data_IF_302167371203
#
_entry.id   IF_302167371203
#
_cell.length_a   1.000
_cell.length_b   1.000
_cell.length_c   1.000
_cell.angle_alpha   90.00
_cell.angle_beta   90.00
_cell.angle_gamma   90.00
#
_symmetry.space_group_name_H-M   'P 1'
#
loop_
_entity.id
_entity.type
_entity.pdbx_description
1 polymer ?
#
# COMPACT_ATOMS: atom_id res chain seq x y z
N UNK A 1 17.16 -9.39 -58.03
CA UNK A 1 18.70 -8.89 -57.35
C UNK A 1 18.64 -7.42 -56.52
N UNK A 2 17.74 -7.52 -55.76
CA UNK A 2 18.06 -6.25 -54.64
C UNK A 2 18.44 -6.87 -53.09
N UNK A 3 17.92 -8.07 -52.94
CA UNK A 3 17.81 -8.53 -51.62
C UNK A 3 19.63 -8.73 -51.68
N UNK A 4 20.05 -9.09 -52.06
CA UNK A 4 22.10 -9.13 -51.87
C UNK A 4 22.70 -7.83 -51.59
N UNK A 5 22.38 -7.23 -52.32
CA UNK A 5 23.04 -5.65 -52.13
C UNK A 5 22.48 -5.54 -50.88
N UNK A 6 21.28 -5.45 -49.90
CA UNK A 6 21.18 -5.23 -48.93
C UNK A 6 21.91 -6.09 -47.77
N UNK A 7 22.14 -6.78 -48.02
CA UNK A 7 22.66 -7.82 -47.11
C UNK A 7 24.26 -7.47 -46.99
N UNK A 8 24.85 -7.30 -47.81
CA UNK A 8 26.13 -6.85 -48.10
C UNK A 8 26.41 -5.12 -47.69
N UNK A 9 25.59 -4.45 -47.71
CA UNK A 9 25.99 -3.26 -47.11
C UNK A 9 25.59 -2.95 -45.57
N UNK A 10 24.74 -4.23 -45.29
CA UNK A 10 24.28 -4.28 -44.04
C UNK A 10 26.00 -5.13 -43.03
N UNK A 11 26.56 -5.83 -43.96
CA UNK A 11 27.87 -6.55 -43.19
C UNK A 11 29.22 -5.08 -43.51
N UNK A 12 28.95 -4.67 -44.53
CA UNK A 12 30.28 -3.40 -44.94
C UNK A 12 30.15 -2.37 -43.91
N UNK A 13 28.93 -1.70 -43.35
CA UNK A 13 29.17 -0.87 -42.53
C UNK A 13 28.32 -1.08 -40.97
N UNK A 14 29.32 -1.59 -40.24
CA UNK A 14 28.28 -2.28 -38.91
C UNK A 14 28.11 -1.09 -38.34
N UNK A 15 28.66 0.36 -38.25
CA UNK A 15 28.65 1.80 -37.93
C UNK A 15 26.77 2.23 -38.42
N UNK A 16 26.40 2.07 -39.06
CA UNK A 16 25.36 1.84 -39.80
C UNK A 16 24.05 1.01 -39.54
N UNK A 17 24.84 -0.13 -39.64
CA UNK A 17 23.45 -1.46 -39.55
C UNK A 17 24.16 -2.85 -38.50
N UNK A 18 25.11 -2.62 -38.12
CA UNK A 18 25.69 -3.86 -36.91
C UNK A 18 24.65 -2.89 -35.68
N UNK A 19 23.95 -4.06 -35.22
CA UNK A 19 22.86 -4.13 -33.84
C UNK A 19 23.56 -2.83 -33.04
N UNK A 20 22.81 -1.80 -33.54
CA UNK A 20 22.62 -0.72 -32.24
C UNK A 20 22.98 -1.18 -31.33
N UNK A 21 24.14 -1.24 -30.20
CA UNK A 21 24.98 -1.43 -28.85
C UNK A 21 23.50 -1.33 -28.23
N UNK A 22 22.97 -2.30 -27.83
CA UNK A 22 21.30 -2.63 -27.31
C UNK A 22 21.70 -1.09 -26.34
N UNK A 23 20.99 -0.06 -26.79
CA UNK A 23 21.18 1.16 -26.56
C UNK A 23 20.53 0.91 -24.76
N UNK A 24 21.62 0.89 -23.67
CA UNK A 24 21.11 0.07 -22.60
C UNK A 24 19.75 0.48 -22.45
N UNK A 25 18.82 -0.77 -22.19
CA UNK A 25 17.95 -0.90 -21.75
C UNK A 25 17.92 0.45 -20.54
N UNK A 26 16.64 1.17 -20.70
CA UNK A 26 16.93 2.17 -19.50
C UNK A 26 16.69 1.61 -18.26
N UNK A 27 17.67 1.00 -17.52
CA UNK A 27 17.53 0.76 -16.26
C UNK A 27 16.55 1.11 -15.42
N UNK A 28 15.58 0.50 -15.21
CA UNK A 28 14.14 0.45 -14.22
C UNK A 28 15.03 0.09 -13.00
N UNK A 29 15.27 1.42 -11.99
CA UNK A 29 15.67 1.41 -10.88
C UNK A 29 14.08 1.35 -9.95
N UNK A 30 13.68 0.54 -9.81
CA UNK A 30 11.75 0.14 -9.16
C UNK A 30 12.03 0.81 -7.56
N UNK A 31 12.01 2.25 -7.28
CA UNK A 31 11.61 2.67 -5.62
C UNK A 31 11.05 1.71 -4.94
N UNK A 32 11.77 1.28 -3.76
CA UNK A 32 11.30 0.63 -2.47
C UNK A 32 10.84 1.42 -1.95
N UNK A 33 9.52 1.08 -1.26
CA UNK A 33 8.44 1.74 -0.61
C UNK A 33 8.05 0.83 0.44
N UNK A 34 8.50 1.66 1.76
CA UNK A 34 8.56 0.39 2.69
C UNK A 34 6.99 0.40 3.51
N UNK A 35 6.70 -0.80 4.06
CA UNK A 35 5.20 -1.23 3.80
C UNK A 35 4.03 -0.13 4.79
N UNK A 36 4.50 0.31 5.85
CA UNK A 36 4.03 0.44 6.79
C UNK A 36 3.91 2.24 5.80
N UNK A 37 4.24 2.58 4.62
CA UNK A 37 3.52 3.77 3.80
C UNK A 37 2.69 3.47 2.70
N UNK A 38 1.84 2.34 2.91
CA UNK A 38 1.16 1.45 2.25
C UNK A 38 -0.52 1.97 2.98
N UNK A 39 -1.47 1.88 2.17
CA UNK A 39 -2.88 1.79 2.90
C UNK A 39 -3.08 0.05 3.19
N UNK A 40 -3.80 0.32 4.26
CA UNK A 40 -4.15 -1.51 4.36
C UNK A 40 -5.06 -1.71 3.21
N UNK A 41 -5.56 -1.20 2.23
CA UNK A 41 -6.15 -1.62 1.11
C UNK A 41 -4.57 -2.25 0.14
N UNK A 42 -3.67 -1.32 -0.04
CA UNK A 42 -2.37 -1.27 -0.81
C UNK A 42 -1.77 -2.48 0.09
N UNK A 43 -1.60 -2.64 1.18
CA UNK A 43 -1.40 -3.57 1.72
C UNK A 43 -1.67 -4.94 1.03
N UNK A 44 -3.16 -5.01 1.32
CA UNK A 44 -3.95 -6.51 1.11
C UNK A 44 -3.94 -6.79 -0.27
N UNK A 45 -3.66 -5.94 -1.30
CA UNK A 45 -3.34 -6.19 -2.95
C UNK A 45 -2.13 -6.85 -3.07
N UNK A 46 -0.77 -6.38 -2.43
CA UNK A 46 0.57 -7.06 -2.07
C UNK A 46 0.72 -8.08 -1.62
N UNK A 47 0.42 -8.04 -0.40
CA UNK A 47 0.57 -9.30 0.54
C UNK A 47 -0.86 -9.40 1.70
N UNK A 48 -1.95 -10.47 1.54
CA UNK A 48 -2.53 -10.93 1.91
C UNK A 48 -2.65 -11.35 3.56
N UNK A 49 -1.39 -11.75 3.55
CA UNK A 49 -1.12 -12.60 5.39
C UNK A 49 -0.82 -11.54 5.98
N UNK A 50 0.26 -10.66 5.62
CA UNK A 50 0.78 -9.01 6.49
C UNK A 50 -0.44 -8.22 6.65
N UNK A 51 -1.03 -8.08 5.73
CA UNK A 51 -2.64 -7.47 5.95
C UNK A 51 -3.24 -8.01 7.45
N UNK A 52 -3.61 -9.42 6.80
CA UNK A 52 -4.35 -10.34 7.92
C UNK A 52 -3.79 -10.27 9.27
N UNK A 53 -1.91 -10.37 9.36
CA UNK A 53 -1.25 -10.26 10.32
C UNK A 53 -1.23 -9.08 11.36
N UNK A 54 -1.77 -7.56 10.26
CA UNK A 54 -1.43 -6.27 11.11
C UNK A 54 -3.26 -6.03 11.39
N UNK A 55 -4.03 -6.77 10.81
CA UNK A 55 -5.34 -6.55 11.04
C UNK A 55 -6.16 -7.34 12.43
N UNK A 56 -5.52 -8.63 12.72
CA UNK A 56 -5.29 -8.84 14.04
C UNK A 56 -4.71 -9.17 15.26
N UNK A 57 -3.15 -7.99 15.16
CA UNK A 57 -2.76 -7.35 15.87
C UNK A 57 -3.75 -6.14 16.17
N UNK A 58 -4.09 -5.26 15.41
CA UNK A 58 -4.64 -4.16 15.70
C UNK A 58 -6.06 -4.88 16.71
N UNK A 59 -7.31 -5.93 15.95
CA UNK A 59 -8.18 -6.41 17.03
C UNK A 59 -7.91 -6.48 18.31
N UNK A 60 -6.57 -7.85 18.29
CA UNK A 60 -6.13 -8.19 19.44
C UNK A 60 -5.57 -6.89 20.79
N UNK A 61 -5.32 -5.64 20.35
CA UNK A 61 -4.64 -4.77 20.80
C UNK A 61 -5.62 -4.17 21.58
N UNK A 62 -6.91 -4.00 20.80
CA UNK A 62 -8.13 -3.25 21.61
C UNK A 62 -8.93 -4.40 21.84
N UNK A 63 -9.04 -5.71 22.46
CA UNK A 63 -10.17 -6.36 23.05
C UNK A 63 -9.41 -7.04 24.17
N UNK A 64 -10.40 -6.77 25.37
CA UNK A 64 -10.40 -7.06 26.30
C UNK A 64 -10.03 -8.62 26.55
N UNK A 65 -9.95 -8.92 27.95
CA UNK A 65 -9.76 -10.16 28.47
C UNK A 65 -11.22 -11.14 27.48
N UNK A 66 -12.35 -10.77 27.71
CA UNK A 66 -13.59 -11.09 27.79
C UNK A 66 -14.25 -10.91 25.99
N UNK A 67 -12.76 -10.42 25.46
CA UNK A 67 -13.44 -11.00 24.10
C UNK A 67 -14.44 -9.57 23.77
N UNK A 68 -14.49 -8.28 24.33
CA UNK A 68 -15.18 -7.16 23.66
C UNK A 68 -14.00 -6.04 23.34
N UNK A 69 -14.48 -5.61 22.09
CA UNK A 69 -13.32 -4.95 21.17
C UNK A 69 -14.03 -3.70 21.62
N UNK A 70 -13.21 -2.46 21.97
CA UNK A 70 -13.22 -1.55 22.37
C UNK A 70 -13.28 -0.11 21.32
N UNK A 71 -13.91 0.59 21.04
CA UNK A 71 -13.82 1.94 20.50
C UNK A 71 -12.94 2.64 21.14
N UNK A 72 -12.16 3.10 20.41
CA UNK A 72 -10.94 4.15 20.58
C UNK A 72 -11.50 5.32 20.88
N UNK A 73 -12.65 6.13 20.43
CA UNK A 73 -12.73 7.75 20.03
C UNK A 73 -14.40 7.53 21.58
N UNK A 74 -15.82 6.46 21.18
CA UNK A 74 -16.56 6.56 21.52
C UNK A 74 -16.41 5.70 22.85
N UNK A 75 -15.37 4.76 23.09
CA UNK A 75 -15.34 3.40 24.41
C UNK A 75 -16.67 2.63 24.33
N UNK A 76 -17.47 2.80 23.29
CA UNK A 76 -18.65 1.78 23.02
C UNK A 76 -18.16 0.45 22.62
N UNK A 77 -18.54 -0.41 23.14
CA UNK A 77 -17.83 -2.03 23.57
C UNK A 77 -19.02 -2.89 22.58
N UNK A 78 -18.47 -3.93 21.73
CA UNK A 78 -18.93 -5.13 21.11
C UNK A 78 -17.87 -6.53 20.99
N UNK A 79 -18.81 -7.34 21.27
CA UNK A 79 -17.80 -8.73 20.34
C UNK A 79 -17.62 -8.81 19.05
N UNK A 80 -18.52 -8.03 18.35
CA UNK A 80 -18.63 -8.45 17.17
C UNK A 80 -17.57 -7.35 16.44
N UNK A 81 -16.72 -8.02 15.60
CA UNK A 81 -16.15 -7.12 14.56
C UNK A 81 -16.06 -6.37 13.53
N UNK A 82 -17.34 -6.94 12.76
CA UNK A 82 -17.62 -6.28 11.96
C UNK A 82 -18.25 -4.68 11.94
N UNK A 83 -18.72 -4.33 13.88
CA UNK A 83 -19.09 -3.20 14.30
C UNK A 83 -17.83 -2.23 14.06
N UNK A 84 -16.89 -2.16 14.20
CA UNK A 84 -15.18 -1.39 13.87
C UNK A 84 -14.58 -1.70 12.23
N UNK A 85 -14.15 -0.59 12.35
CA UNK A 85 -13.36 -0.15 11.45
C UNK A 85 -12.08 0.20 11.98
N UNK A 86 -11.01 -0.35 10.81
CA UNK A 86 -9.68 0.65 11.67
C UNK A 86 -9.39 1.32 10.79
N UNK A 87 -8.86 2.19 11.45
CA UNK A 87 -8.46 4.27 10.91
C UNK A 87 -7.50 4.24 11.69
N UNK A 88 -6.56 5.82 10.98
CA UNK A 88 -5.74 5.87 11.21
C UNK A 88 -5.77 7.04 12.13
N UNK A 89 -4.88 6.89 13.35
CA UNK A 89 -5.20 8.37 15.02
C UNK A 89 -4.40 9.13 14.26
N UNK A 90 -3.19 9.39 13.27
CA UNK A 90 -3.03 10.19 12.54
C UNK A 90 -3.25 10.00 11.39
N UNK A 91 -4.01 10.46 10.19
CA UNK A 91 -4.23 10.66 9.02
C UNK A 91 -3.17 10.28 8.20
N UNK A 92 -3.27 9.51 7.00
CA UNK A 92 -1.86 9.42 6.16
C UNK A 92 -1.61 10.72 5.46
N UNK A 93 -2.37 11.32 5.25
CA UNK A 93 -2.70 12.38 4.62
C UNK A 93 -1.19 13.51 5.53
N UNK A 94 -1.40 13.60 6.54
CA UNK A 94 -0.60 14.17 7.75
C UNK A 94 0.77 13.46 7.94
N UNK A 95 0.98 12.33 6.64
CA UNK A 95 2.27 11.46 7.39
C UNK A 95 2.01 10.49 8.51
N UNK A 96 0.49 10.03 8.44
CA UNK A 96 0.45 9.03 9.31
C UNK A 96 1.15 7.66 8.64
N UNK A 97 1.34 6.67 9.74
CA UNK A 97 1.89 5.41 8.86
C UNK A 97 0.94 4.29 9.05
N UNK A 98 0.92 3.14 8.17
CA UNK A 98 0.12 2.22 9.13
C UNK A 98 0.99 0.83 9.91
N UNK A 99 1.42 1.67 11.31
CA UNK A 99 1.59 1.20 11.92
C UNK A 99 0.35 0.52 13.24
N UNK A 100 0.61 -0.72 14.17
CA UNK A 100 0.23 -0.48 14.84
C UNK A 100 -0.43 -0.02 16.25
N UNK A 101 0.59 0.92 16.22
CA UNK A 101 0.20 2.14 17.12
C UNK A 101 -0.21 3.63 16.56
N UNK A 102 -0.48 3.90 15.40
CA UNK A 102 -1.02 4.53 14.68
C UNK A 102 -2.62 4.26 14.20
N UNK A 103 -2.69 2.96 14.06
CA UNK A 103 -4.15 2.14 14.43
C UNK A 103 -5.07 2.20 15.38
N UNK A 104 -6.62 2.69 15.24
CA UNK A 104 -7.35 2.40 16.34
C UNK A 104 -8.54 1.51 15.49
N UNK A 105 -9.77 1.29 16.21
CA UNK A 105 -10.61 0.71 15.56
C UNK A 105 -11.57 1.58 16.31
N UNK A 106 -12.03 2.13 14.94
CA UNK A 106 -13.57 2.82 15.50
C UNK A 106 -14.91 2.30 14.98
N UNK A 107 -16.08 2.54 15.43
CA UNK A 107 -17.34 2.50 15.08
C UNK A 107 -17.67 3.08 13.96
N UNK A 108 -18.56 3.00 12.69
CA UNK A 108 -18.97 3.74 11.99
C UNK A 108 -19.48 5.05 12.18
N UNK A 109 -20.16 5.15 13.40
CA UNK A 109 -20.54 6.82 13.55
C UNK A 109 -19.30 7.62 14.13
N UNK A 110 -18.61 6.75 14.80
CA UNK A 110 -16.94 7.25 15.20
C UNK A 110 -16.25 8.09 14.27
N UNK A 111 -15.76 7.14 13.31
CA UNK A 111 -15.44 7.16 12.21
C UNK A 111 -15.57 8.27 11.15
N UNK A 112 -17.15 8.37 11.16
CA UNK A 112 -17.84 10.11 10.32
C UNK A 112 -17.65 10.93 11.01
N UNK A 113 -17.61 11.18 12.35
CA UNK A 113 -17.31 12.03 13.10
C UNK A 113 -15.87 12.47 12.95
N UNK A 114 -15.11 11.81 13.18
CA UNK A 114 -13.67 11.73 12.87
C UNK A 114 -13.10 12.17 11.61
N UNK A 115 -13.72 11.91 10.53
CA UNK A 115 -13.32 12.38 9.24
C UNK A 115 -13.86 13.85 8.72
N UNK A 116 -15.08 13.97 9.39
CA UNK A 116 -15.70 15.41 9.38
C UNK A 116 -14.76 16.50 10.01
N UNK A 117 -14.27 16.37 11.16
CA UNK A 117 -13.09 16.69 12.08
C UNK A 117 -12.37 17.39 11.28
N UNK A 118 -11.13 16.10 10.21
CA UNK A 118 -10.08 16.00 9.99
C UNK A 118 -10.62 17.02 8.94
N UNK A 119 -11.56 16.82 7.99
CA UNK A 119 -12.03 17.82 6.91
C UNK A 119 -12.32 19.07 7.00
N UNK A 120 -12.40 19.59 8.17
CA UNK A 120 -12.45 20.68 8.53
C UNK A 120 -11.45 21.72 9.26
N UNK A 121 -10.18 21.07 9.40
CA UNK A 121 -8.81 21.64 9.39
C UNK A 121 -7.96 21.71 8.20
#
# INVERSE_FOLDING_TARGET
MKQLAIEIMKIADPDIYGDHVVGSVPTVIHDTIPIEKLTLYEIKERDIVEYRKIKNAVFTKHTDAKGFITCAISGVKSQMRRDFQIDHIKPMSQGGLTTIDNLQLLTRKAHVEKTRRENTR
#
